data_IF_349812412976
#
_entry.id   IF_349812412976
#
_cell.length_a   1.000
_cell.length_b   1.000
_cell.length_c   1.000
_cell.angle_alpha   90.00
_cell.angle_beta   90.00
_cell.angle_gamma   90.00
#
_symmetry.space_group_name_H-M   'P 1'
#
loop_
_entity.id
_entity.type
_entity.pdbx_description
1 polymer ?
#
# COMPACT_ATOMS: atom_id res chain seq x y z
N UNK A 1 20.02 4.21 31.47
CA UNK A 1 19.38 2.97 31.15
C UNK A 1 18.11 3.10 30.66
N UNK A 2 18.24 3.59 29.16
CA UNK A 2 17.04 4.28 29.16
C UNK A 2 15.68 2.39 28.69
N UNK A 3 14.60 3.10 29.56
CA UNK A 3 13.82 2.16 28.99
C UNK A 3 12.92 2.48 27.33
N UNK A 4 13.07 0.68 27.22
CA UNK A 4 12.39 0.90 26.29
C UNK A 4 10.86 0.40 26.10
N UNK A 5 9.77 1.29 26.26
CA UNK A 5 8.58 1.50 26.40
C UNK A 5 8.13 0.77 25.41
N UNK A 6 7.49 -0.25 26.11
CA UNK A 6 6.97 -1.54 24.81
C UNK A 6 5.68 -0.58 24.21
N UNK A 7 5.98 -0.49 22.80
CA UNK A 7 5.16 0.21 21.71
C UNK A 7 4.08 -0.43 21.65
N UNK A 8 2.83 0.34 21.55
CA UNK A 8 1.85 -0.45 21.95
C UNK A 8 1.29 -0.96 20.44
N UNK A 9 1.60 -2.54 20.41
CA UNK A 9 1.54 -3.08 19.26
C UNK A 9 0.11 -3.20 18.27
N UNK A 10 -0.82 -2.96 19.11
CA UNK A 10 -2.01 -2.82 18.72
C UNK A 10 -2.51 -1.22 17.53
N UNK A 11 -1.58 -0.36 18.29
CA UNK A 11 -1.81 0.56 17.78
C UNK A 11 -0.74 0.85 15.66
N UNK A 12 -0.23 -0.36 15.90
CA UNK A 12 0.69 -0.63 14.38
C UNK A 12 0.35 -1.72 13.23
N UNK A 13 -1.15 -2.40 14.54
CA UNK A 13 -2.13 -3.70 13.58
C UNK A 13 -2.87 -2.83 12.83
N UNK A 14 -3.12 -1.61 13.48
CA UNK A 14 -4.33 -0.67 13.05
C UNK A 14 -4.42 -0.80 11.31
N UNK A 15 -3.52 -0.58 10.46
CA UNK A 15 -3.02 -0.76 8.94
C UNK A 15 -3.40 -2.03 8.58
N UNK A 16 -3.20 -2.96 9.39
CA UNK A 16 -3.80 -4.55 8.73
C UNK A 16 -5.34 -4.63 8.91
N UNK A 17 -5.85 -4.22 10.56
CA UNK A 17 -7.05 -4.39 10.44
C UNK A 17 -7.67 -3.56 9.19
N UNK A 18 -7.17 -2.48 8.88
CA UNK A 18 -8.12 -1.83 7.75
C UNK A 18 -7.73 -2.23 6.03
N UNK A 19 -6.76 -3.10 6.27
CA UNK A 19 -6.42 -4.16 5.26
C UNK A 19 -7.25 -5.15 4.44
N UNK A 20 -7.30 -5.94 6.14
CA UNK A 20 -8.19 -6.91 6.18
C UNK A 20 -9.48 -6.55 6.27
N UNK A 21 -9.99 -5.53 6.74
CA UNK A 21 -11.18 -4.99 6.84
C UNK A 21 -12.02 -4.48 5.34
N UNK A 22 -11.03 -3.76 5.06
CA UNK A 22 -11.65 -3.45 3.62
C UNK A 22 -11.46 -4.18 2.66
N UNK A 23 -10.67 -5.89 2.45
CA UNK A 23 -10.93 -6.36 1.50
C UNK A 23 -12.41 -7.40 1.58
N UNK A 24 -12.58 -7.77 2.86
CA UNK A 24 -13.59 -8.84 3.12
C UNK A 24 -15.23 -7.96 3.80
N UNK A 25 -15.35 -6.54 4.65
CA UNK A 25 -16.13 -5.94 4.72
C UNK A 25 -16.45 -4.97 4.25
N UNK A 26 -16.11 -3.96 3.23
CA UNK A 26 -16.32 -2.87 2.43
C UNK A 26 -17.41 -3.25 2.00
N UNK A 27 -17.94 -4.55 1.26
CA UNK A 27 -18.71 -4.96 0.52
C UNK A 27 -20.26 -5.22 1.50
N UNK A 28 -19.83 -5.91 2.52
CA UNK A 28 -21.01 -5.93 3.60
C UNK A 28 -20.78 -4.97 4.73
N UNK A 29 -20.60 -3.62 4.83
CA UNK A 29 -20.62 -2.72 5.59
C UNK A 29 -21.31 -1.45 5.10
N UNK A 30 -22.28 -0.87 5.91
CA UNK A 30 -22.86 0.26 5.48
C UNK A 30 -21.94 1.91 5.09
N UNK A 31 -22.33 2.34 4.46
CA UNK A 31 -21.07 3.53 3.73
C UNK A 31 -21.06 4.36 4.95
N UNK A 32 -21.54 4.47 5.87
CA UNK A 32 -21.14 5.00 7.19
C UNK A 32 -19.59 4.42 8.02
N UNK A 33 -19.55 3.44 6.99
CA UNK A 33 -18.54 2.53 8.34
C UNK A 33 -17.36 2.81 7.44
N UNK A 34 -17.26 3.21 5.92
CA UNK A 34 -15.77 3.57 5.35
C UNK A 34 -15.20 5.11 6.64
N UNK A 35 -15.98 5.74 6.81
CA UNK A 35 -15.57 6.70 7.81
C UNK A 35 -14.69 6.63 8.79
N UNK A 36 -14.84 5.55 9.30
CA UNK A 36 -14.12 4.70 10.17
C UNK A 36 -13.14 3.99 9.77
N UNK A 37 -12.54 3.41 8.58
CA UNK A 37 -11.65 3.02 7.95
C UNK A 37 -10.86 4.39 8.08
N UNK A 38 -11.49 5.24 7.52
CA UNK A 38 -10.75 6.42 7.04
C UNK A 38 -10.19 7.10 8.28
N UNK A 39 -10.80 6.85 9.45
CA UNK A 39 -10.48 7.59 10.39
C UNK A 39 -9.07 6.74 11.38
N UNK A 40 -8.97 5.48 11.27
CA UNK A 40 -8.09 4.48 11.62
C UNK A 40 -6.71 5.10 10.76
N UNK A 41 -7.12 4.88 9.49
CA UNK A 41 -6.19 5.20 8.45
C UNK A 41 -5.66 7.13 9.37
N UNK A 42 -5.67 7.36 9.37
CA UNK A 42 -5.52 9.18 9.41
C UNK A 42 -4.96 8.85 10.80
N UNK A 43 -5.42 7.99 12.63
CA UNK A 43 -5.13 8.05 13.28
C UNK A 43 -3.92 6.87 13.19
N UNK A 44 -3.55 6.02 12.49
CA UNK A 44 -2.33 4.86 11.99
C UNK A 44 -1.30 5.96 11.37
N UNK A 45 -1.58 6.78 10.51
CA UNK A 45 -0.50 7.79 9.77
C UNK A 45 -0.14 8.46 11.29
N UNK A 46 -0.71 8.94 11.93
CA UNK A 46 -0.39 10.05 12.56
C UNK A 46 1.07 9.62 14.17
N UNK A 47 0.40 8.25 14.23
CA UNK A 47 1.07 7.70 15.58
C UNK A 47 2.69 6.90 14.99
N UNK A 48 2.22 6.48 13.85
CA UNK A 48 3.55 6.09 12.78
C UNK A 48 4.43 7.33 12.11
N UNK A 49 3.84 8.42 11.70
CA UNK A 49 4.49 9.74 11.76
C UNK A 49 5.58 10.03 12.96
N UNK A 50 4.52 10.73 13.96
CA UNK A 50 5.24 11.06 15.37
C UNK A 50 6.32 9.95 15.58
N UNK A 51 5.95 8.87 15.78
CA UNK A 51 7.65 7.99 16.18
C UNK A 51 8.12 7.65 15.30
N UNK A 52 8.17 7.01 14.38
CA UNK A 52 9.31 6.90 12.99
C UNK A 52 9.26 7.66 11.78
N UNK A 53 8.52 8.79 12.21
CA UNK A 53 9.01 10.29 10.69
C UNK A 53 9.52 9.22 9.09
N UNK A 54 8.47 8.41 9.09
CA UNK A 54 8.60 7.84 7.74
C UNK A 54 8.10 8.34 6.55
N UNK A 55 7.74 9.63 6.79
CA UNK A 55 7.35 10.51 5.85
C UNK A 55 8.19 11.66 5.89
N UNK A 56 9.32 11.75 4.96
CA UNK A 56 9.93 13.15 4.51
C UNK A 56 9.61 13.72 3.14
N UNK A 57 8.97 15.36 3.29
CA UNK A 57 8.25 15.52 1.93
C UNK A 57 9.59 15.45 1.03
N UNK A 58 10.12 15.05 -0.05
CA UNK A 58 11.33 15.35 -0.89
C UNK A 58 11.04 15.33 -2.59
N UNK A 59 11.29 16.37 -2.79
CA UNK A 59 10.94 16.19 -4.37
C UNK A 59 11.67 15.30 -5.33
N UNK A 60 12.40 14.73 -4.91
CA UNK A 60 13.24 13.14 -5.50
C UNK A 60 12.31 12.21 -5.34
N UNK A 61 11.32 12.30 -4.37
CA UNK A 61 10.61 11.30 -4.53
C UNK A 61 9.78 10.97 -5.86
N UNK A 62 9.24 12.16 -6.35
CA UNK A 62 8.75 12.19 -7.41
C UNK A 62 9.85 11.20 -8.31
N UNK A 63 11.17 11.37 -8.48
CA UNK A 63 11.54 10.83 -9.50
C UNK A 63 12.24 9.66 -9.14
N UNK A 64 12.06 8.93 -7.86
CA UNK A 64 12.17 7.71 -7.74
C UNK A 64 10.60 6.88 -7.74
N UNK A 65 9.70 7.31 -7.46
CA UNK A 65 8.19 7.02 -7.31
C UNK A 65 7.95 6.56 -8.59
N UNK A 66 7.87 7.81 -9.45
CA UNK A 66 7.02 8.10 -10.32
C UNK A 66 7.64 6.93 -11.54
N UNK A 67 8.91 6.57 -12.07
CA UNK A 67 9.41 5.44 -12.95
C UNK A 67 8.91 4.56 -12.23
N UNK A 68 9.31 3.93 -10.64
CA UNK A 68 8.64 2.59 -10.47
C UNK A 68 7.11 2.40 -10.68
N UNK A 69 6.63 3.58 -10.11
CA UNK A 69 5.29 2.70 -10.46
C UNK A 69 5.21 3.22 -12.26
N UNK A 70 5.30 3.15 -12.43
CA UNK A 70 5.11 2.81 -14.21
C UNK A 70 5.68 1.81 -14.77
N UNK A 71 6.90 1.50 -14.15
CA UNK A 71 7.33 -0.05 -14.09
C UNK A 71 6.52 -1.29 -13.67
N UNK A 72 6.31 -0.93 -12.11
CA UNK A 72 5.42 -2.08 -11.89
C UNK A 72 3.97 -1.89 -12.58
N UNK A 73 3.19 -0.77 -13.06
CA UNK A 73 2.34 -1.26 -13.53
C UNK A 73 2.51 -2.10 -15.47
N UNK A 74 3.50 -1.18 -16.16
CA UNK A 74 3.86 -2.43 -17.00
C UNK A 74 3.87 -4.14 -16.82
N UNK A 75 4.69 -4.31 -15.34
CA UNK A 75 4.73 -5.34 -14.91
C UNK A 75 3.05 -5.96 -14.61
N UNK A 76 2.46 -5.37 -13.80
CA UNK A 76 1.43 -6.15 -13.88
C UNK A 76 0.04 -6.49 -14.95
N UNK A 77 0.44 -5.33 -15.62
CA UNK A 77 -0.44 -5.31 -17.27
C UNK A 77 0.00 -6.68 -17.64
N UNK A 78 0.87 -7.10 -17.57
CA UNK A 78 1.89 -8.18 -18.86
C UNK A 78 1.42 -9.55 -17.65
N UNK A 79 1.04 -9.51 -16.70
CA UNK A 79 1.19 -10.52 -15.42
C UNK A 79 -0.26 -10.60 -15.17
N UNK A 80 -1.17 -9.67 -15.28
CA UNK A 80 -2.58 -9.88 -14.35
C UNK A 80 -3.18 -10.14 -14.94
N UNK A 81 -4.45 -11.53 -14.74
CA UNK A 81 -4.97 -12.40 -14.92
C UNK A 81 -6.43 -12.52 -14.52
N UNK A 82 -6.70 -11.87 -13.35
CA UNK A 82 -7.95 -11.54 -12.45
C UNK A 82 -8.05 -10.03 -12.32
N UNK A 83 -9.33 -9.67 -12.70
CA UNK A 83 -9.94 -8.71 -11.88
C UNK A 83 -11.29 -9.20 -12.07
N UNK A 84 -11.52 -7.69 -10.94
CA UNK A 84 -13.25 -7.49 -10.60
C UNK A 84 -14.13 -6.79 -11.65
N UNK A 85 -15.18 -6.44 -10.54
CA UNK A 85 -16.06 -5.80 -11.91
C UNK A 85 -15.83 -4.14 -11.83
N UNK A 86 -16.37 -3.23 -12.36
CA UNK A 86 -16.35 -2.15 -12.62
C UNK A 86 -16.64 -1.10 -11.50
N UNK A 87 -15.55 -1.08 -11.02
CA UNK A 87 -16.46 -0.22 -9.89
C UNK A 87 -17.52 1.11 -9.85
N UNK A 88 -18.25 0.94 -9.74
CA UNK A 88 -19.51 1.91 -9.82
C UNK A 88 -19.90 2.95 -8.90
N UNK A 89 -18.62 3.61 -8.14
CA UNK A 89 -18.83 4.48 -7.22
C UNK A 89 -17.15 5.13 -6.85
N UNK A 90 -17.51 6.38 -7.11
CA UNK A 90 -16.31 7.29 -7.07
C UNK A 90 -15.28 7.31 -5.64
N UNK A 91 -16.34 6.45 -4.31
CA UNK A 91 -15.49 6.40 -3.48
C UNK A 91 -14.85 4.96 -3.67
N UNK A 92 -14.63 3.79 -4.19
CA UNK A 92 -13.51 2.92 -4.95
C UNK A 92 -13.07 4.13 -5.29
N UNK A 93 -12.84 4.41 -6.24
CA UNK A 93 -11.95 5.26 -6.76
C UNK A 93 -10.96 6.03 -5.86
N UNK A 94 -11.11 6.91 -5.29
CA UNK A 94 -10.75 7.80 -4.30
C UNK A 94 -9.37 6.76 -3.03
N UNK A 95 -10.45 5.74 -2.84
CA UNK A 95 -9.59 4.10 -2.00
C UNK A 95 -8.92 4.06 -3.07
N UNK A 96 -8.93 3.71 -3.99
CA UNK A 96 -7.91 2.75 -5.03
C UNK A 96 -6.53 3.63 -5.18
N UNK A 97 -6.51 5.17 -5.28
CA UNK A 97 -5.87 6.00 -6.09
C UNK A 97 -5.44 6.30 -5.30
N UNK A 98 -5.64 6.54 -3.73
CA UNK A 98 -4.96 7.59 -2.94
C UNK A 98 -4.82 6.59 -1.61
N UNK A 99 -5.96 5.95 -0.85
CA UNK A 99 -5.97 5.28 0.43
C UNK A 99 -5.16 4.21 0.26
N UNK A 100 -5.50 3.37 -0.51
CA UNK A 100 -4.69 2.15 -0.78
C UNK A 100 -3.31 1.98 -0.73
N UNK A 101 -2.71 2.63 -1.74
CA UNK A 101 -1.01 3.14 -1.82
C UNK A 101 -0.79 3.68 -0.08
N UNK A 102 -1.43 4.52 0.22
CA UNK A 102 -1.17 5.04 1.97
C UNK A 102 -0.70 3.93 2.68
N UNK A 103 -2.31 3.38 2.91
CA UNK A 103 -2.78 2.26 3.98
C UNK A 103 -1.43 1.04 4.12
N UNK A 104 -1.60 0.61 2.65
CA UNK A 104 -0.63 -0.78 2.23
C UNK A 104 0.78 -0.33 2.39
N UNK A 105 1.15 0.84 2.21
CA UNK A 105 2.65 1.29 2.25
C UNK A 105 2.95 1.27 3.44
N UNK A 106 2.19 1.70 4.80
CA UNK A 106 1.96 2.18 6.09
C UNK A 106 2.46 0.27 6.69
N UNK A 107 1.37 0.02 6.45
CA UNK A 107 1.42 -1.69 6.89
C UNK A 107 2.76 -2.42 6.61
N UNK A 108 3.15 -2.56 5.30
CA UNK A 108 4.12 -3.26 5.32
C UNK A 108 5.56 -2.51 5.09
N UNK A 109 5.73 -1.49 4.86
CA UNK A 109 6.85 -0.40 5.14
C UNK A 109 7.32 -0.20 6.13
N UNK A 110 6.72 0.95 6.71
CA UNK A 110 6.47 1.28 8.08
C UNK A 110 6.46 0.56 9.20
N UNK A 111 5.55 -0.78 9.17
CA UNK A 111 5.09 -1.10 10.63
C UNK A 111 5.88 -3.13 9.86
N UNK A 112 5.62 -3.62 9.26
CA UNK A 112 6.58 -5.25 9.03
C UNK A 112 7.77 -4.98 8.66
N UNK A 113 8.42 -4.36 7.74
CA UNK A 113 9.77 -3.96 7.74
C UNK A 113 10.93 -4.33 8.89
N UNK A 114 10.22 -3.00 9.96
CA UNK A 114 11.22 -3.07 11.06
C UNK A 114 11.36 -3.88 11.80
N UNK A 115 10.44 -5.02 11.97
CA UNK A 115 10.39 -5.98 12.72
C UNK A 115 11.91 -6.95 12.54
N UNK A 116 11.92 -6.45 11.32
CA UNK A 116 13.15 -7.61 11.12
C UNK A 116 14.38 -6.97 11.55
N UNK A 117 15.40 -7.04 12.22
CA UNK A 117 16.92 -6.67 12.01
C UNK A 117 17.52 -6.43 10.87
N UNK A 118 17.53 -7.70 10.46
CA UNK A 118 18.09 -7.33 8.81
C UNK A 118 17.10 -6.92 7.44
N UNK A 119 17.65 -5.88 7.02
CA UNK A 119 16.85 -5.27 6.38
C UNK A 119 16.32 -5.63 5.07
N UNK A 120 17.08 -6.80 4.76
CA UNK A 120 16.27 -7.87 3.57
C UNK A 120 15.32 -8.74 3.61
N UNK A 121 15.58 -9.34 5.09
CA UNK A 121 14.84 -10.29 5.33
C UNK A 121 13.63 -9.22 5.43
N UNK A 122 13.63 -8.14 5.96
CA UNK A 122 12.40 -7.16 6.04
C UNK A 122 11.71 -6.85 4.87
N UNK A 123 12.57 -7.01 3.77
CA UNK A 123 11.74 -6.71 2.53
C UNK A 123 11.54 -7.81 1.89
N UNK A 124 11.83 -9.33 1.88
CA UNK A 124 11.08 -10.41 1.37
C UNK A 124 10.35 -10.75 2.06
N UNK A 125 9.89 -10.59 3.85
CA UNK A 125 8.75 -10.58 4.27
C UNK A 125 7.68 -9.24 3.56
N UNK A 126 8.48 -8.64 3.59
CA UNK A 126 6.91 -7.43 3.40
C UNK A 126 7.09 -8.05 1.68
N UNK A 127 7.40 -8.13 0.73
CA UNK A 127 6.79 -8.59 -0.63
C UNK A 127 5.95 -9.67 -0.39
N UNK A 128 6.50 -10.64 0.67
CA UNK A 128 5.36 -11.86 0.50
C UNK A 128 4.10 -12.33 1.37
N UNK A 129 4.21 -11.09 2.19
CA UNK A 129 2.93 -10.53 2.44
C UNK A 129 2.30 -9.69 2.47
N UNK A 130 2.98 -8.89 1.40
CA UNK A 130 2.17 -8.12 0.15
C UNK A 130 1.46 -8.79 -0.93
N UNK A 131 1.80 -10.10 -1.24
CA UNK A 131 1.54 -10.85 -2.15
C UNK A 131 -0.23 -11.84 -1.95
N UNK A 132 0.29 -12.19 -0.45
CA UNK A 132 -0.87 -12.89 0.22
C UNK A 132 -1.95 -11.83 0.23
N UNK A 133 -2.24 -11.04 0.05
CA UNK A 133 -3.20 -10.58 0.11
C UNK A 133 -4.03 -10.07 -1.36
N UNK A 134 -3.18 -10.58 -2.04
CA UNK A 134 -3.55 -10.23 -3.39
C UNK A 134 -3.67 -11.61 -4.64
N UNK A 135 -4.65 -11.32 -5.62
CA UNK A 135 -5.00 -12.78 -6.20
C UNK A 135 -4.01 -12.56 -7.38
N UNK A 136 -3.04 -11.48 -8.26
CA UNK A 136 -2.11 -11.73 -9.68
C UNK A 136 -0.90 -11.67 -8.47
N UNK A 137 -0.72 -12.92 -8.17
CA UNK A 137 0.35 -13.05 -6.90
C UNK A 137 1.69 -12.74 -7.73
N UNK A 138 2.26 -13.22 -8.72
CA UNK A 138 3.42 -13.08 -9.15
C UNK A 138 3.35 -11.16 -9.31
N UNK A 139 2.33 -10.71 -10.20
CA UNK A 139 2.53 -9.19 -9.94
C UNK A 139 2.37 -8.92 -9.05
N UNK A 140 1.60 -9.01 -7.82
CA UNK A 140 1.76 -8.63 -6.54
C UNK A 140 3.62 -8.68 -5.80
N UNK A 141 3.62 -10.02 -5.89
CA UNK A 141 5.54 -10.32 -5.37
C UNK A 141 6.37 -9.39 -6.20
N UNK A 142 6.38 -9.11 -7.04
CA UNK A 142 7.12 -8.48 -8.05
C UNK A 142 6.92 -6.76 -7.38
N UNK A 143 5.63 -6.46 -7.52
CA UNK A 143 5.42 -5.35 -6.66
C UNK A 143 5.69 -4.78 -5.44
N UNK A 144 5.47 -5.65 -4.52
CA UNK A 144 5.68 -5.63 -3.29
C UNK A 144 7.21 -5.82 -3.01
N UNK A 145 8.00 -6.51 -3.89
CA UNK A 145 9.74 -5.93 -3.79
C UNK A 145 10.10 -4.90 -4.23
N UNK A 146 9.40 -4.76 -5.04
CA UNK A 146 9.99 -3.09 -6.02
C UNK A 146 9.61 -1.77 -4.69
N UNK A 147 8.34 -1.96 -4.33
CA UNK A 147 8.17 -0.90 -3.20
C UNK A 147 8.99 -0.89 -1.57
N UNK A 148 9.10 -2.32 -1.34
CA UNK A 148 10.09 -2.87 -0.36
C UNK A 148 11.57 -2.24 -0.54
N UNK A 149 12.09 -2.49 -1.89
CA UNK A 149 13.17 -1.86 -2.24
C UNK A 149 13.56 -0.35 -2.56
N UNK A 150 12.35 0.76 -2.59
CA UNK A 150 12.63 2.10 -2.58
C UNK A 150 12.64 2.19 -1.43
N UNK A 151 11.92 1.55 -0.35
CA UNK A 151 11.96 1.87 1.22
C UNK A 151 13.06 1.51 1.98
N UNK A 152 13.55 0.69 1.47
CA UNK A 152 14.76 0.22 2.47
C UNK A 152 16.00 0.94 1.18
N UNK A 153 16.08 2.02 0.60
CA UNK A 153 16.92 2.53 -0.34
C UNK A 153 17.58 3.72 0.49
N UNK A 154 16.11 4.29 1.40
CA UNK A 154 15.93 5.70 1.71
C UNK A 154 15.34 6.27 2.97
N UNK A 155 14.60 4.56 3.45
CA UNK A 155 14.00 4.73 4.70
C UNK A 155 12.58 5.72 4.85
N UNK A 156 12.37 6.25 3.29
CA UNK A 156 11.62 7.32 2.99
C UNK A 156 9.77 6.56 2.40
N UNK A 157 9.04 6.68 2.73
CA UNK A 157 7.73 6.00 2.84
C UNK A 157 7.28 6.53 1.40
N UNK A 158 7.34 7.97 1.22
CA UNK A 158 6.68 8.60 0.03
C UNK A 158 7.22 8.40 -1.21
N UNK A 159 8.41 7.74 -1.45
CA UNK A 159 8.58 6.71 -2.61
C UNK A 159 8.17 5.75 -3.26
N UNK A 160 7.67 5.18 -1.39
CA UNK A 160 7.16 4.20 -2.20
C UNK A 160 5.72 4.02 -2.38
N UNK A 161 4.59 5.21 -1.17
CA UNK A 161 3.70 5.48 -1.31
C UNK A 161 3.46 6.22 -3.11
N UNK A 162 4.35 7.01 -3.92
CA UNK A 162 3.89 7.29 -4.79
C UNK A 162 4.43 6.55 -5.94
N UNK A 163 5.26 5.28 -6.21
CA UNK A 163 5.27 4.49 -6.73
C UNK A 163 3.67 4.14 -6.86
N UNK A 164 2.99 3.11 -5.80
CA UNK A 164 2.00 2.49 -5.55
C UNK A 164 1.02 3.00 -6.23
N UNK A 165 0.66 4.45 -5.86
CA UNK A 165 -0.46 5.49 -6.56
C UNK A 165 -0.25 5.72 -7.82
N UNK A 166 1.11 5.62 -7.88
CA UNK A 166 1.84 5.97 -9.93
C UNK A 166 1.18 4.59 -10.39
N UNK A 167 1.39 3.58 -9.88
CA UNK A 167 0.98 2.12 -10.28
C UNK A 167 -0.66 2.33 -10.68
N UNK A 168 -1.18 2.22 -9.35
CA UNK A 168 -2.73 2.12 -9.49
C UNK A 168 -3.28 3.67 -10.26
N UNK A 169 -2.89 4.47 -10.63
CA UNK A 169 -3.35 5.47 -11.10
C UNK A 169 -3.51 5.10 -12.60
N UNK A 170 -2.10 4.94 -13.39
CA UNK A 170 -1.76 3.96 -14.57
C UNK A 170 -2.92 2.42 -14.97
N UNK A 171 -3.09 1.71 -14.11
CA UNK A 171 -3.87 0.81 -14.10
C UNK A 171 -5.42 1.34 -14.43
N UNK A 172 -5.78 2.50 -13.59
CA UNK A 172 -7.25 3.01 -13.15
C UNK A 172 -7.50 4.00 -14.98
N UNK A 173 -6.91 4.62 -15.57
CA UNK A 173 -6.91 5.12 -16.31
C UNK A 173 -6.83 4.10 -17.50
N UNK A 174 -6.05 3.17 -17.67
CA UNK A 174 -6.10 2.01 -18.44
C UNK A 174 -7.03 1.35 -18.71
N UNK A 175 -8.25 0.67 -17.14
CA UNK A 175 -9.36 0.07 -17.62
C UNK A 175 -10.43 1.13 -17.90
N UNK A 176 -10.43 2.80 -17.76
CA UNK A 176 -11.40 3.73 -18.01
C UNK A 176 -11.54 3.78 -19.63
N UNK A 177 -10.20 3.75 -20.07
CA UNK A 177 -10.00 4.05 -21.74
C UNK A 177 -10.32 2.56 -22.13
N UNK A 178 -9.78 1.27 -21.94
CA UNK A 178 -10.25 0.05 -22.38
C UNK A 178 -11.28 -0.96 -22.20
N UNK A 179 -12.28 0.29 -21.29
CA UNK A 179 -13.36 -1.34 -20.67
C UNK A 179 -12.97 -2.14 -19.83
N UNK A 180 -10.87 -3.00 -19.91
CA UNK A 180 -10.93 -3.97 -19.49
C UNK A 180 -10.63 -3.61 -17.88
N UNK A 181 -11.64 -4.43 -16.89
CA UNK A 181 -11.22 -4.06 -15.63
C UNK A 181 -10.44 -5.45 -14.75
N UNK A 182 -9.59 -6.25 -16.16
CA UNK A 182 -8.73 -7.30 -15.52
C UNK A 182 -7.89 -6.69 -14.51
N UNK A 183 -7.31 -5.27 -14.56
CA UNK A 183 -6.39 -5.15 -13.81
C UNK A 183 -7.05 -4.07 -12.64
N UNK A 184 -7.86 -4.14 -12.15
CA UNK A 184 -9.03 -3.69 -11.18
C UNK A 184 -8.41 -4.71 -10.23
N UNK A 185 -8.30 -4.14 -8.94
CA UNK A 185 -8.18 -5.06 -7.74
C UNK A 185 -6.80 -5.33 -6.79
#
# INVERSE_FOLDING_TARGET
MTAIRPKPVLMFLTPFYVLLGGKYLASALPANAIWGIYTLTAVSIFFVQKEQRPFEWKLSSLAWGLPSGLLVAGLWILLAKSGTDEPRRLEAFVSYLVLTPVVEELAFRAFLMPLFKNKWVGVLVSAVAFTLVHNDWMAALLAGAVYAGLYARRTDLLDSVIAHATTNTTLAVLCLTTGRWTYWG
#
